data_IF_152619042128
#
_entry.id   IF_152619042128
#
_cell.length_a   1.000
_cell.length_b   1.000
_cell.length_c   1.000
_cell.angle_alpha   90.00
_cell.angle_beta   90.00
_cell.angle_gamma   90.00
#
_symmetry.space_group_name_H-M   'P 1'
#
loop_
_entity.id
_entity.type
_entity.pdbx_description
1 polymer ?
#
# COMPACT_ATOMS: atom_id res chain seq x y z
N UNK A 1 -2.99 22.30 6.00
CA UNK A 1 -2.65 21.16 7.22
C UNK A 1 -2.19 20.16 6.61
N UNK A 2 -1.34 19.85 7.73
CA UNK A 2 -0.59 18.42 8.01
C UNK A 2 -1.55 17.20 7.86
N UNK A 3 -1.47 15.74 6.90
CA UNK A 3 -1.83 14.39 7.13
C UNK A 3 -1.75 14.10 8.64
N UNK A 4 -3.24 14.05 8.88
CA UNK A 4 -3.16 12.93 10.38
C UNK A 4 -2.14 11.73 10.57
N UNK A 5 -1.13 11.48 11.69
CA UNK A 5 -0.62 9.90 11.62
C UNK A 5 -1.25 8.81 11.50
N UNK A 6 -2.42 8.80 11.78
CA UNK A 6 -3.59 7.34 11.80
C UNK A 6 -3.50 6.96 10.10
N UNK A 7 -4.08 7.99 9.64
CA UNK A 7 -3.76 7.83 8.29
C UNK A 7 -2.66 7.35 7.34
N UNK A 8 -1.52 7.78 8.16
CA UNK A 8 -0.23 7.13 7.74
C UNK A 8 0.17 5.88 8.34
N UNK A 9 -0.20 5.70 9.41
CA UNK A 9 -0.12 4.45 10.09
C UNK A 9 -0.73 3.11 9.40
N UNK A 10 -1.99 3.82 9.41
CA UNK A 10 -2.87 3.15 8.15
C UNK A 10 -2.54 2.44 7.28
N UNK A 11 -1.70 3.70 6.35
CA UNK A 11 -0.99 3.14 5.09
C UNK A 11 0.16 2.27 5.48
N UNK A 12 0.86 2.20 6.26
CA UNK A 12 1.96 1.09 6.79
C UNK A 12 1.88 0.47 7.13
N UNK A 13 0.66 0.13 7.90
CA UNK A 13 -0.18 -0.96 8.48
C UNK A 13 -0.60 -2.03 6.73
N UNK A 14 -1.11 -1.29 6.11
CA UNK A 14 -1.49 -2.16 4.73
C UNK A 14 -0.14 -2.67 3.82
N UNK A 15 0.65 -1.72 3.93
CA UNK A 15 2.02 -2.03 2.99
C UNK A 15 2.50 -3.23 3.71
N UNK A 16 2.79 -3.47 5.07
CA UNK A 16 3.24 -4.18 5.67
C UNK A 16 2.73 -5.90 5.65
N UNK A 17 1.16 -5.72 5.57
CA UNK A 17 0.26 -6.85 5.31
C UNK A 17 0.78 -7.08 3.58
N UNK A 18 0.75 -6.15 2.65
CA UNK A 18 0.98 -6.49 1.52
C UNK A 18 2.41 -7.35 1.48
N UNK A 19 3.33 -6.74 1.85
CA UNK A 19 4.70 -7.67 2.01
C UNK A 19 4.71 -8.78 2.80
N UNK A 20 4.15 -9.07 3.35
CA UNK A 20 3.94 -10.06 4.48
C UNK A 20 3.99 -11.98 3.92
N UNK A 21 4.51 -12.57 4.49
CA UNK A 21 4.27 -14.04 4.26
C UNK A 21 2.88 -14.47 4.70
N UNK A 22 1.76 -13.75 4.51
CA UNK A 22 0.77 -14.41 5.24
C UNK A 22 -0.44 -14.77 4.19
N UNK A 23 -0.80 -15.77 4.44
CA UNK A 23 -2.09 -16.28 3.64
C UNK A 23 -2.86 -15.27 3.27
N UNK A 24 -3.34 -15.21 1.47
CA UNK A 24 -4.58 -14.14 1.47
C UNK A 24 -3.94 -12.04 1.80
N UNK A 25 -3.20 -12.13 2.05
CA UNK A 25 -1.98 -10.64 1.73
C UNK A 25 -2.83 -9.71 0.80
N UNK A 26 -2.70 -10.22 -0.49
CA UNK A 26 -2.99 -9.55 -1.43
C UNK A 26 -4.74 -8.76 -1.00
N UNK A 27 -5.65 -10.17 -0.57
CA UNK A 27 -6.97 -9.96 -0.78
C UNK A 27 -7.28 -8.78 0.36
N UNK A 28 -6.11 -9.12 1.35
CA UNK A 28 -6.95 -8.41 3.04
C UNK A 28 -6.40 -7.08 2.86
N UNK A 29 -5.10 -6.94 2.08
CA UNK A 29 -4.32 -5.13 1.55
C UNK A 29 -5.42 -4.60 1.00
N UNK A 30 -5.76 -5.20 -0.23
CA UNK A 30 -6.88 -4.58 -1.42
C UNK A 30 -8.03 -4.42 -0.83
N UNK A 31 -8.77 -5.37 0.75
CA UNK A 31 -9.87 -4.53 1.84
C UNK A 31 -10.02 -3.55 2.30
N UNK A 32 -8.66 -3.27 2.81
CA UNK A 32 -8.13 -2.55 3.82
C UNK A 32 -7.69 -1.06 2.91
N UNK A 33 -7.30 -0.95 1.71
CA UNK A 33 -6.95 0.21 0.93
C UNK A 33 -8.68 1.15 0.80
N UNK A 34 -9.92 0.37 1.02
CA UNK A 34 -10.96 1.02 0.56
C UNK A 34 -11.29 1.53 2.18
N UNK A 35 -11.30 1.05 3.32
CA UNK A 35 -11.51 1.34 4.44
C UNK A 35 -10.61 2.70 4.71
N UNK A 36 -9.28 2.96 4.06
CA UNK A 36 -8.34 4.03 4.07
C UNK A 36 -8.75 4.95 3.43
N UNK A 37 -9.14 4.41 2.35
CA UNK A 37 -9.54 5.95 1.66
C UNK A 37 -11.03 6.09 1.78
N UNK A 38 -12.01 6.05 2.47
CA UNK A 38 -13.01 5.99 3.32
C UNK A 38 -12.97 7.11 4.25
N UNK A 39 -11.79 6.69 5.46
CA UNK A 39 -11.26 7.44 6.78
C UNK A 39 -10.78 8.40 6.28
N UNK A 40 -9.83 8.30 5.04
CA UNK A 40 -9.24 9.51 4.26
C UNK A 40 -9.98 10.40 3.73
N UNK A 41 -11.51 10.56 3.62
CA UNK A 41 -12.42 11.51 2.64
C UNK A 41 -12.93 12.02 4.08
N UNK A 42 -13.93 11.14 4.77
CA UNK A 42 -14.30 11.39 6.48
C UNK A 42 -13.52 12.76 7.24
N UNK A 43 -12.16 12.05 7.32
CA UNK A 43 -11.15 12.59 8.08
C UNK A 43 -10.80 14.55 7.36
N UNK A 44 -10.83 14.43 6.25
CA UNK A 44 -11.06 16.05 5.23
C UNK A 44 -11.87 16.43 5.24
N UNK A 45 -12.75 15.90 5.20
CA UNK A 45 -14.15 16.55 5.34
C UNK A 45 -14.69 16.70 6.96
N UNK A 46 -14.00 16.30 8.07
CA UNK A 46 -14.36 16.86 9.16
C UNK A 46 -13.38 18.11 9.32
N UNK A 47 -12.37 18.06 8.77
CA UNK A 47 -11.59 18.76 8.97
C UNK A 47 -11.94 20.54 8.82
N UNK A 48 -12.66 20.00 7.09
CA UNK A 48 -13.21 21.48 6.53
C UNK A 48 -14.94 22.09 6.98
N UNK A 49 -15.49 20.79 7.99
CA UNK A 49 -16.68 21.29 8.48
C UNK A 49 -16.41 20.12 9.92
N UNK A 50 -16.60 20.83 10.87
CA UNK A 50 -16.20 20.01 12.15
C UNK A 50 -17.20 19.19 12.59
N UNK A 51 -18.98 19.87 11.53
CA UNK A 51 -20.35 19.25 12.20
C UNK A 51 -20.57 17.95 11.22
N UNK A 52 -19.75 18.03 10.36
CA UNK A 52 -19.28 16.65 9.43
C UNK A 52 -19.82 15.20 10.17
N UNK A 53 -20.74 14.66 9.06
CA UNK A 53 -21.18 13.56 10.17
C UNK A 53 -20.38 12.39 9.47
N UNK A 54 -19.58 11.65 10.31
CA UNK A 54 -18.25 10.65 10.24
C UNK A 54 -19.23 9.26 9.67
N UNK A 55 -20.73 8.79 10.31
CA UNK A 55 -21.58 7.84 9.76
C UNK A 55 -22.09 8.04 8.26
N UNK A 56 -21.11 8.54 7.46
CA UNK A 56 -22.30 8.67 6.15
C UNK A 56 -21.70 7.70 5.67
N UNK A 57 -22.15 7.11 4.28
CA UNK A 57 -21.65 6.30 3.14
C UNK A 57 -20.50 6.93 2.59
N UNK A 58 -19.56 5.62 1.84
CA UNK A 58 -18.68 5.72 1.17
C UNK A 58 -18.32 6.73 0.36
N UNK A 59 -19.88 7.04 -0.77
CA UNK A 59 -19.98 8.02 -1.56
C UNK A 59 -19.97 9.26 -1.41
N UNK A 60 -20.65 9.43 -0.08
CA UNK A 60 -21.16 10.96 0.06
C UNK A 60 -19.61 11.33 0.81
N UNK A 61 -18.62 10.59 1.52
CA UNK A 61 -17.51 11.30 2.10
C UNK A 61 -16.90 11.20 0.80
N UNK A 62 -16.38 10.73 -0.20
CA UNK A 62 -15.86 10.81 -1.45
C UNK A 62 -16.66 12.14 -2.19
N UNK A 63 -17.62 12.81 -1.77
CA UNK A 63 -18.29 13.88 -2.29
C UNK A 63 -18.02 14.79 -1.43
N UNK A 64 -18.24 14.94 -0.23
CA UNK A 64 -17.92 16.00 0.84
C UNK A 64 -17.03 16.79 0.44
N UNK A 65 -17.57 18.31 1.21
CA UNK A 65 -17.28 19.29 1.02
C UNK A 65 -15.86 19.45 1.60
N UNK A 66 -14.44 19.81 1.24
CA UNK A 66 -13.19 19.81 1.33
C UNK A 66 -12.70 18.76 0.99
N UNK A 67 -12.92 17.42 0.14
CA UNK A 67 -12.90 16.27 -0.29
C UNK A 67 -12.55 16.44 -2.06
N UNK A 68 -11.63 16.94 -2.61
CA UNK A 68 -11.20 17.01 -3.48
C UNK A 68 -10.79 16.44 -4.97
N UNK A 69 -11.18 15.19 -5.31
CA UNK A 69 -10.31 14.29 -5.81
C UNK A 69 -10.72 14.41 -7.31
N UNK A 70 -9.67 14.04 -8.77
CA UNK A 70 -10.10 13.80 -9.59
C UNK A 70 -11.14 12.90 -10.33
N UNK A 71 -11.65 13.04 -11.31
CA UNK A 71 -13.12 12.24 -11.74
C UNK A 71 -12.19 11.23 -11.78
N UNK A 72 -11.34 10.60 -12.77
CA UNK A 72 -11.02 9.38 -12.89
C UNK A 72 -10.52 8.42 -11.53
N UNK A 73 -9.54 9.28 -10.80
CA UNK A 73 -9.58 8.60 -9.93
C UNK A 73 -11.26 8.48 -8.61
N UNK A 74 -11.47 9.44 -8.74
CA UNK A 74 -13.07 8.77 -7.74
C UNK A 74 -13.62 7.76 -8.51
N UNK A 75 -13.82 7.53 -9.47
CA UNK A 75 -14.66 6.33 -10.21
C UNK A 75 -13.83 5.08 -9.85
N UNK A 76 -12.57 5.10 -10.02
CA UNK A 76 -11.95 3.85 -10.01
C UNK A 76 -11.89 3.69 -8.56
N UNK A 77 -11.79 4.27 -7.58
CA UNK A 77 -11.44 4.11 -6.19
C UNK A 77 -13.51 3.56 -5.55
N UNK A 78 -14.16 4.09 -6.48
CA UNK A 78 -15.98 3.36 -6.36
C UNK A 78 -15.98 2.67 -6.80
N UNK A 79 -15.01 1.97 -8.03
CA UNK A 79 -15.23 1.01 -8.91
C UNK A 79 -14.59 -0.34 -8.22
N UNK A 80 -13.39 -0.10 -7.48
CA UNK A 80 -12.89 -1.03 -6.69
C UNK A 80 -13.71 -1.07 -5.42
N UNK A 81 -14.67 -0.55 -4.79
CA UNK A 81 -15.27 -0.53 -3.46
C UNK A 81 -16.46 -1.75 -3.68
N UNK A 82 -17.38 -1.52 -4.98
CA UNK A 82 -17.77 -2.46 -5.69
C UNK A 82 -17.73 -3.36 -5.54
N UNK A 83 -16.34 -4.07 -5.79
CA UNK A 83 -15.77 -5.63 -6.26
C UNK A 83 -14.70 -5.94 -4.46
N UNK A 84 -14.97 -4.73 -3.71
CA UNK A 84 -14.32 -5.29 -2.30
C UNK A 84 -15.66 -5.47 -1.24
N UNK A 85 -16.93 -4.91 -1.55
CA UNK A 85 -17.80 -5.21 -0.77
C UNK A 85 -18.23 -6.39 -1.16
N UNK A 86 -18.14 -7.18 -2.69
CA UNK A 86 -18.77 -8.43 -3.50
C UNK A 86 -17.49 -9.47 -2.57
N UNK A 87 -16.33 -9.06 -2.30
CA UNK A 87 -15.15 -9.83 -1.83
C UNK A 87 -15.61 -10.27 -0.53
N UNK A 88 -15.93 -9.23 0.66
CA UNK A 88 -16.44 -9.21 2.02
C UNK A 88 -17.94 -9.65 1.73
N UNK A 89 -19.22 -9.99 0.80
CA UNK A 89 -19.95 -10.10 1.98
C UNK A 89 -20.79 -11.26 1.12
N UNK A 90 -20.42 -11.71 -0.55
CA UNK A 90 -20.58 -12.03 -1.74
C UNK A 90 -20.19 -13.51 -1.82
N UNK A 91 -19.04 -13.43 -1.78
CA UNK A 91 -18.42 -14.61 -2.16
C UNK A 91 -17.21 -14.73 -1.61
N UNK A 92 -16.56 -15.53 -0.30
CA UNK A 92 -15.53 -15.42 0.28
C UNK A 92 -14.38 -16.25 -0.62
N UNK A 93 -14.25 -16.90 -2.15
CA UNK A 93 -13.34 -17.36 -2.91
C UNK A 93 -13.47 -16.32 -3.98
N UNK A 94 -14.14 -15.02 -4.25
CA UNK A 94 -13.30 -14.08 -5.03
C UNK A 94 -12.25 -13.46 -4.32
N UNK A 95 -11.00 -13.23 -5.08
CA UNK A 95 -9.74 -13.33 -5.30
C UNK A 95 -9.38 -11.77 -5.82
N UNK A 96 -8.21 -11.34 -5.56
CA UNK A 96 -7.94 -10.16 -6.14
C UNK A 96 -6.34 -10.81 -6.60
N UNK A 97 -5.53 -9.90 -7.44
CA UNK A 97 -4.45 -10.44 -8.37
C UNK A 97 -3.63 -9.06 -7.61
N UNK A 98 -2.03 -9.49 -7.91
CA UNK A 98 -1.09 -8.47 -7.20
C UNK A 98 -1.32 -7.23 -7.87
N UNK A 99 -1.30 -7.19 -9.37
CA UNK A 99 -1.40 -6.20 -9.85
C UNK A 99 -2.62 -4.85 -9.82
N UNK A 100 -3.69 -5.91 -9.59
CA UNK A 100 -5.33 -4.73 -9.04
C UNK A 100 -4.83 -4.44 -7.63
N UNK A 101 -4.04 -5.21 -6.34
CA UNK A 101 -3.89 -4.93 -5.17
C UNK A 101 -2.98 -3.50 -5.34
N UNK A 102 -1.98 -3.56 -5.69
CA UNK A 102 -0.72 -2.48 -6.13
C UNK A 102 -1.65 -1.34 -6.51
N UNK A 103 -1.83 -1.76 -7.38
CA UNK A 103 -2.88 -0.06 -7.98
C UNK A 103 -3.64 0.14 -7.25
N UNK A 104 -4.52 -0.20 -5.86
CA UNK A 104 -5.71 -0.14 -5.44
C UNK A 104 -4.58 1.22 -4.37
N UNK A 105 -3.44 0.24 -4.08
CA UNK A 105 -2.55 1.05 -3.01
C UNK A 105 -2.05 2.18 -3.12
N UNK A 106 -2.15 2.41 -4.68
CA UNK A 106 -1.15 3.37 -5.09
C UNK A 106 -2.44 4.82 -4.93
N UNK A 107 -3.74 4.45 -6.03
CA UNK A 107 -4.64 5.01 -5.61
C UNK A 107 -5.28 5.85 -4.32
N UNK A 108 -5.10 4.83 -3.15
CA UNK A 108 -4.99 5.41 -2.03
C UNK A 108 -4.02 6.72 -1.21
N UNK A 109 -3.18 6.18 -1.93
CA UNK A 109 -1.59 7.42 -1.83
C UNK A 109 -2.06 8.75 -2.91
N UNK A 110 -2.68 8.41 -3.91
CA UNK A 110 -2.96 9.70 -4.57
C UNK A 110 -4.32 10.33 -3.99
N UNK A 111 -5.27 9.69 -2.85
CA UNK A 111 -5.88 10.19 -2.30
C UNK A 111 -5.77 11.08 -1.17
N UNK A 112 -5.16 10.40 -0.43
CA UNK A 112 -4.28 11.14 0.61
C UNK A 112 -3.38 12.33 0.18
N UNK A 113 -3.02 12.34 -1.23
CA UNK A 113 -1.91 13.56 -1.33
C UNK A 113 -3.00 14.60 -1.76
N UNK A 114 -4.46 14.07 -2.86
CA UNK A 114 -5.36 15.07 -3.05
C UNK A 114 -5.90 15.71 -1.67
N UNK A 115 -6.19 14.76 -0.62
CA UNK A 115 -6.40 15.58 0.33
C UNK A 115 -5.57 16.56 1.34
N UNK A 116 -4.39 15.94 1.61
CA UNK A 116 -3.23 16.69 2.08
C UNK A 116 -2.33 17.07 0.95
N UNK A 117 -1.86 18.27 0.60
CA UNK A 117 -0.75 18.37 -0.40
C UNK A 117 0.75 17.72 0.07
N UNK A 118 1.05 16.66 -1.15
CA UNK A 118 2.46 16.68 -1.14
C UNK A 118 2.80 15.89 0.30
N UNK A 119 2.25 15.00 0.78
CA UNK A 119 2.08 13.88 2.04
C UNK A 119 2.96 12.95 1.84
N UNK A 120 2.80 12.43 0.35
CA UNK A 120 3.83 11.42 -0.03
C UNK A 120 5.66 11.73 -0.17
N UNK A 121 5.25 12.85 -0.56
CA UNK A 121 6.72 13.57 -0.42
C UNK A 121 7.56 13.99 0.85
N UNK A 122 6.09 14.72 1.19
CA UNK A 122 7.15 15.44 2.48
C UNK A 122 6.38 14.87 4.14
N UNK A 123 6.09 13.51 4.47
CA UNK A 123 5.61 12.97 5.40
C UNK A 123 5.60 11.38 5.72
N UNK A 124 6.00 10.87 4.17
CA UNK A 124 6.18 9.53 4.42
C UNK A 124 7.42 9.01 4.81
N UNK A 125 8.11 8.18 5.48
CA UNK A 125 9.30 8.02 6.18
C UNK A 125 9.55 6.95 4.73
N UNK A 126 11.83 6.96 4.55
CA UNK A 126 11.85 6.30 3.25
C UNK A 126 11.63 5.36 3.06
N UNK A 127 11.67 4.11 4.22
CA UNK A 127 10.62 2.56 4.31
C UNK A 127 9.39 2.69 3.66
N UNK A 128 8.90 3.58 4.08
CA UNK A 128 7.36 3.75 2.64
C UNK A 128 7.69 4.23 1.43
N UNK A 129 8.41 5.16 0.68
CA UNK A 129 8.69 5.65 0.22
C UNK A 129 9.24 4.24 -0.83
N UNK A 130 10.42 3.76 -0.30
CA UNK A 130 10.81 2.57 -0.37
C UNK A 130 9.85 1.50 -1.37
N UNK A 131 9.12 1.15 0.38
CA UNK A 131 7.52 0.06 -0.41
C UNK A 131 7.07 0.53 -1.96
N UNK A 132 6.48 1.83 -1.35
CA UNK A 132 5.86 2.43 -2.55
C UNK A 132 6.48 2.50 -4.11
N UNK A 133 7.67 2.18 -3.92
CA UNK A 133 8.26 1.97 -5.21
C UNK A 133 8.25 0.53 -6.03
N UNK A 134 8.23 -0.04 -4.83
CA UNK A 134 8.05 -1.96 -4.98
C UNK A 134 6.38 -1.76 -5.74
N UNK A 135 5.80 -1.45 -4.83
CA UNK A 135 4.23 -1.10 -5.22
C UNK A 135 3.98 -0.64 -6.75
N UNK A 136 4.58 0.62 -6.89
CA UNK A 136 4.07 1.01 -8.29
C UNK A 136 4.99 -0.20 -9.28
N UNK A 137 6.00 -0.95 -9.20
CA UNK A 137 6.66 -2.17 -10.18
C UNK A 137 5.61 -2.82 -10.31
N UNK A 138 4.74 -3.40 -9.36
CA UNK A 138 3.88 -4.15 -9.42
C UNK A 138 2.35 -3.56 -9.79
N UNK A 139 2.40 -2.38 -9.73
CA UNK A 139 0.98 -1.92 -10.42
C UNK A 139 0.38 -2.21 -11.72
N UNK A 140 -0.31 -1.40 -12.52
CA UNK A 140 -0.99 -1.07 -13.83
C UNK A 140 -0.10 -0.19 -14.13
N UNK A 141 0.46 0.71 -13.97
CA UNK A 141 1.58 2.29 -13.44
C UNK A 141 2.79 1.26 -14.03
N UNK A 142 3.57 0.23 -13.48
CA UNK A 142 4.42 -0.22 -13.30
C UNK A 142 4.87 -1.15 -14.69
N UNK A 143 6.22 -1.08 -14.89
CA UNK A 143 7.02 -2.08 -15.96
C UNK A 143 7.02 -3.04 -15.73
N UNK A 144 6.05 -4.06 -16.60
CA UNK A 144 6.26 -4.96 -15.97
C UNK A 144 7.50 -5.92 -16.23
N UNK A 145 8.66 -5.91 -17.33
CA UNK A 145 9.84 -6.07 -17.99
C UNK A 145 10.92 -6.06 -16.54
N UNK A 146 10.86 -4.92 -15.90
CA UNK A 146 11.94 -4.70 -15.06
C UNK A 146 11.29 -5.93 -13.61
N UNK A 147 10.52 -6.45 -13.32
CA UNK A 147 9.57 -7.09 -12.38
C UNK A 147 11.20 -8.43 -12.00
N UNK A 148 11.35 -9.08 -12.97
CA UNK A 148 12.01 -10.22 -12.76
C UNK A 148 13.32 -9.64 -12.40
N UNK A 149 14.37 -8.74 -13.07
CA UNK A 149 15.07 -8.39 -12.91
C UNK A 149 15.85 -7.55 -11.22
N UNK A 150 14.13 -7.16 -10.77
CA UNK A 150 14.36 -6.87 -9.52
C UNK A 150 14.52 -7.88 -8.71
N UNK A 151 13.37 -9.07 -8.82
CA UNK A 151 13.68 -10.16 -7.35
C UNK A 151 14.32 -11.01 -7.75
N UNK A 152 15.15 -10.99 -8.73
CA UNK A 152 16.60 -11.55 -9.04
C UNK A 152 17.44 -10.94 -8.26
N UNK A 153 17.31 -10.00 -8.44
CA UNK A 153 18.48 -8.87 -7.47
C UNK A 153 18.20 -8.93 -6.04
N UNK A 154 16.75 -9.30 -5.43
CA UNK A 154 16.70 -9.28 -4.40
C UNK A 154 16.79 -10.96 -3.50
N UNK A 155 16.57 -11.37 -4.67
CA UNK A 155 17.14 -12.82 -3.92
C UNK A 155 18.68 -13.16 -4.10
N UNK A 156 19.45 -12.31 -4.99
CA UNK A 156 20.86 -12.09 -4.75
C UNK A 156 21.41 -11.43 -3.04
N UNK A 157 20.42 -10.40 -3.26
CA UNK A 157 21.55 -10.12 -2.06
C UNK A 157 20.89 -10.25 -0.68
N UNK A 158 21.80 -10.52 -0.02
CA UNK A 158 21.87 -11.28 1.91
C UNK A 158 21.36 -9.63 2.84
N UNK A 159 19.91 -9.58 2.53
CA UNK A 159 19.70 -9.09 3.05
C UNK A 159 19.45 -9.06 5.12
N UNK A 160 19.70 -10.35 5.44
CA UNK A 160 20.18 -10.84 6.53
C UNK A 160 21.18 -10.91 7.00
N UNK A 161 21.84 -10.02 7.73
CA UNK A 161 22.85 -9.99 8.33
C UNK A 161 23.36 -11.68 9.06
N UNK A 162 24.49 -12.19 9.17
CA UNK A 162 25.20 -13.84 9.36
C UNK A 162 24.79 -13.95 10.55
N UNK A 163 24.43 -13.49 11.38
CA UNK A 163 24.66 -13.26 13.06
C UNK A 163 22.96 -14.18 13.63
N UNK A 164 22.32 -14.09 12.50
CA UNK A 164 20.59 -14.68 13.29
C UNK A 164 21.15 -16.39 13.35
N UNK A 165 21.09 -17.16 15.01
CA UNK A 165 21.42 -18.28 14.89
C UNK A 165 19.64 -18.30 15.39
N UNK A 166 19.53 -19.39 13.81
CA UNK A 166 18.13 -19.69 13.79
C UNK A 166 17.42 -20.74 15.60
N UNK A 167 17.27 -20.83 16.24
CA UNK A 167 16.57 -21.80 16.97
C UNK A 167 16.52 -22.98 16.23
N UNK A 168 16.80 -24.12 16.62
CA UNK A 168 16.88 -25.70 15.89
C UNK A 168 15.45 -26.05 15.10
N UNK A 169 14.29 -25.23 15.98
CA UNK A 169 13.05 -25.64 15.22
C UNK A 169 12.69 -24.21 14.06
N UNK A 170 13.24 -23.17 14.70
CA UNK A 170 13.36 -21.67 13.43
C UNK A 170 13.04 -22.51 12.05
N UNK A 171 12.33 -21.63 11.59
CA UNK A 171 11.91 -21.81 9.97
C UNK A 171 13.39 -20.55 9.51
N UNK A 172 14.14 -21.57 8.59
CA UNK A 172 14.96 -20.73 7.96
C UNK A 172 14.53 -19.96 6.47
N UNK A 173 14.11 -18.59 6.91
CA UNK A 173 13.37 -17.89 5.81
C UNK A 173 15.10 -17.76 4.52
N UNK A 174 14.00 -18.05 3.19
CA UNK A 174 15.29 -17.64 1.97
C UNK A 174 15.08 -16.37 1.63
N UNK A 175 16.09 -15.48 2.03
CA UNK A 175 16.72 -14.09 1.31
C UNK A 175 16.00 -14.01 0.30
N UNK A 176 15.41 -12.72 0.26
CA UNK A 176 15.00 -12.39 -1.26
C UNK A 176 13.40 -12.94 -1.84
N UNK A 177 12.67 -13.88 -0.90
CA UNK A 177 11.44 -14.26 -1.29
C UNK A 177 10.42 -13.39 -0.88
N UNK A 178 9.37 -12.90 -1.95
CA UNK A 178 8.52 -11.81 -1.74
C UNK A 178 7.58 -11.86 -0.64
N UNK A 179 7.81 -12.85 -0.12
CA UNK A 179 6.77 -13.52 1.08
C UNK A 179 7.47 -12.66 2.69
N UNK A 180 8.95 -12.46 2.49
CA UNK A 180 9.96 -11.87 3.33
C UNK A 180 10.38 -10.29 3.28
N UNK A 181 9.51 -9.48 2.14
CA UNK A 181 10.33 -8.56 1.83
C UNK A 181 9.94 -7.79 2.92
N UNK A 182 8.95 -7.44 3.68
CA UNK A 182 8.22 -6.71 4.74
C UNK A 182 9.34 -6.71 5.65
N UNK A 183 10.64 -7.63 5.90
CA UNK A 183 11.20 -7.51 6.87
C UNK A 183 13.07 -6.74 6.09
N UNK A 184 13.08 -6.92 4.89
CA UNK A 184 14.32 -6.04 4.30
C UNK A 184 13.71 -4.81 3.98
N UNK A 185 12.52 -4.74 3.83
CA UNK A 185 11.78 -2.73 3.57
C UNK A 185 12.14 -2.00 4.72
N UNK A 186 11.77 -3.13 6.50
CA UNK A 186 12.22 -2.76 7.29
C UNK A 186 13.78 -2.11 8.09
N UNK A 187 14.10 -3.38 7.69
CA UNK A 187 15.92 -3.62 8.39
C UNK A 187 16.90 -3.12 7.71
N UNK A 188 16.24 -3.36 5.79
CA UNK A 188 17.65 -2.55 5.61
C UNK A 188 17.09 -1.93 3.90
N UNK A 189 16.28 -0.95 4.54
CA UNK A 189 15.83 -0.04 2.92
C UNK A 189 16.88 0.66 2.26
N UNK A 190 17.62 0.80 2.57
CA UNK A 190 18.92 1.04 1.69
C UNK A 190 19.63 0.33 0.51
N UNK A 191 19.17 -1.12 0.91
CA UNK A 191 19.86 -1.99 0.18
C UNK A 191 19.02 -2.43 -0.66
N UNK A 192 17.17 -2.33 -0.33
CA UNK A 192 15.99 -2.36 -1.22
C UNK A 192 16.18 -1.33 -2.33
N UNK A 193 16.43 0.09 -1.34
CA UNK A 193 16.52 1.11 -2.98
C UNK A 193 17.40 0.97 -3.43
N UNK A 194 18.88 0.63 -3.29
CA UNK A 194 19.87 -0.01 -4.32
C UNK A 194 19.28 -1.02 -5.35
N UNK A 195 18.29 -1.55 -5.05
CA UNK A 195 17.92 -2.79 -5.92
C UNK A 195 16.85 -2.48 -6.67
N UNK A 196 16.57 -1.29 -6.22
CA UNK A 196 15.10 -0.49 -7.27
C UNK A 196 15.76 0.07 -7.98
N UNK A 197 17.25 0.87 -7.65
CA UNK A 197 17.96 1.81 -8.57
C UNK A 197 18.63 1.37 -10.00
N UNK A 198 18.96 0.39 -9.26
CA UNK A 198 19.68 -0.85 -10.47
C UNK A 198 19.30 -1.07 -11.72
N UNK A 199 18.15 -1.32 -10.76
CA UNK A 199 16.97 -1.54 -12.19
C UNK A 199 16.26 -0.67 -13.03
N UNK A 200 16.64 0.32 -12.47
CA UNK A 200 15.78 2.13 -13.08
C UNK A 200 14.45 1.96 -13.02
N UNK A 201 13.82 1.46 -11.53
CA UNK A 201 12.40 1.83 -11.84
C UNK A 201 12.73 3.14 -10.62
N UNK A 202 11.16 4.29 -10.70
CA UNK A 202 11.21 5.17 -10.07
C UNK A 202 11.35 5.36 -8.50
#
# INVERSE_FOLDING_TARGET
>A
MSTPPEIIDALESILEIYFSGVRHRERAAFILCDNLVEMTCKTKAKQHNHRFDMTCNFHDACTAPGVILPADLKIRVVGYRNTRNNMQHASAAATVDSMHCATAILDVVKVIDHCWFSTSTSMFLDRIKCALRIVYLYSSEGDISKREPFEDRMRRKRWRTQAETVRAEGRQIQPGLRDYWYIAIRMQTPLVDECLNDVGIP
#
